data_IF_328604788023
#
_entry.id   IF_328604788023
#
_cell.length_a   1.000
_cell.length_b   1.000
_cell.length_c   1.000
_cell.angle_alpha   90.00
_cell.angle_beta   90.00
_cell.angle_gamma   90.00
#
_symmetry.space_group_name_H-M   'P 1'
#
loop_
_entity.id
_entity.type
_entity.pdbx_description
1 polymer ?
#
# COMPACT_ATOMS: atom_id res chain seq x y z
N UNK A 1 4.19 -10.32 33.79
CA UNK A 1 3.11 -10.32 32.37
C UNK A 1 3.25 -11.02 31.05
N UNK A 2 2.50 -12.12 30.69
CA UNK A 2 2.52 -13.20 30.29
C UNK A 2 1.64 -12.35 29.04
N UNK A 3 2.44 -11.98 27.59
CA UNK A 3 1.78 -11.23 26.36
C UNK A 3 1.76 -12.54 25.60
N UNK A 4 -0.13 -12.88 25.69
CA UNK A 4 0.00 -13.36 24.84
C UNK A 4 -0.42 -13.02 23.01
N UNK A 5 0.57 -13.88 22.60
CA UNK A 5 0.47 -14.09 20.78
C UNK A 5 -0.57 -13.81 20.05
N UNK A 6 -1.10 -12.50 19.74
CA UNK A 6 -2.30 -11.92 19.05
C UNK A 6 -2.06 -12.86 17.99
N UNK A 7 -2.97 -13.42 17.37
CA UNK A 7 -3.38 -13.96 16.21
C UNK A 7 -3.27 -12.75 15.04
N UNK A 8 -1.83 -13.29 13.95
CA UNK A 8 -1.91 -12.03 13.23
C UNK A 8 -2.66 -12.43 12.18
N UNK A 9 -3.06 -10.50 11.62
CA UNK A 9 -4.42 -10.79 10.78
C UNK A 9 -4.23 -10.98 9.62
N UNK A 10 -5.14 -11.68 9.09
CA UNK A 10 -5.30 -11.84 7.26
C UNK A 10 -5.38 -10.91 6.37
N UNK A 11 -4.86 -10.30 5.42
CA UNK A 11 -4.92 -9.93 4.16
C UNK A 11 -6.61 -9.42 4.05
N UNK A 12 -7.33 -10.61 3.88
CA UNK A 12 -9.13 -10.98 3.42
C UNK A 12 -9.86 -10.00 4.56
N UNK A 13 -8.80 -10.28 5.71
CA UNK A 13 -9.42 -9.59 6.93
C UNK A 13 -9.15 -8.30 7.05
N UNK A 14 -8.24 -7.97 6.71
CA UNK A 14 -7.51 -6.85 6.97
C UNK A 14 -8.71 -5.90 5.58
N UNK A 15 -8.89 -6.60 4.18
CA UNK A 15 -10.05 -5.59 3.32
C UNK A 15 -11.10 -5.36 3.44
N UNK A 16 -11.23 -6.29 4.59
CA UNK A 16 -13.10 -5.54 5.00
C UNK A 16 -12.91 -4.65 6.40
N UNK A 17 -11.91 -4.05 6.73
CA UNK A 17 -11.79 -3.01 7.74
C UNK A 17 -12.09 -1.66 6.75
N UNK A 18 -12.98 -1.10 7.60
CA UNK A 18 -13.05 0.83 6.80
C UNK A 18 -11.84 0.94 6.70
N UNK A 19 -11.53 2.06 5.70
CA UNK A 19 -10.72 3.14 5.41
C UNK A 19 -10.79 4.09 6.48
N UNK A 20 -9.16 4.21 6.76
CA UNK A 20 -8.55 5.24 7.83
C UNK A 20 -8.11 6.28 7.04
N UNK A 21 -8.40 7.70 7.59
CA UNK A 21 -7.42 8.83 7.37
C UNK A 21 -6.65 9.19 8.96
N UNK A 22 -5.09 9.23 8.87
CA UNK A 22 -3.97 8.51 7.22
C UNK A 22 -4.36 7.09 7.40
N UNK A 23 -4.47 6.45 6.29
CA UNK A 23 -4.60 5.43 5.85
C UNK A 23 -3.61 4.20 6.76
N UNK A 24 -4.75 2.97 6.77
CA UNK A 24 -3.89 1.61 7.34
C UNK A 24 -3.15 1.07 6.40
N UNK A 25 -2.34 0.75 7.31
CA UNK A 25 -1.03 -0.48 6.22
C UNK A 25 -0.96 -1.67 6.67
N UNK A 26 -1.56 -2.90 5.87
CA UNK A 26 -1.12 -3.87 6.38
C UNK A 26 0.10 -4.50 5.99
N UNK A 27 1.04 -4.51 6.81
CA UNK A 27 2.37 -5.01 6.51
C UNK A 27 2.71 -6.74 7.88
N UNK A 28 2.84 -7.82 7.09
CA UNK A 28 3.33 -9.17 7.93
C UNK A 28 2.51 -9.34 8.94
N UNK A 29 1.10 -9.24 8.43
CA UNK A 29 0.02 -9.72 9.38
C UNK A 29 -0.17 -8.78 10.29
N UNK A 30 0.35 -7.65 10.57
CA UNK A 30 0.04 -6.36 11.60
C UNK A 30 -0.35 -5.05 10.88
N UNK A 31 -1.19 -3.67 11.76
CA UNK A 31 -1.88 -2.81 11.06
C UNK A 31 -0.83 -1.83 11.36
N UNK A 32 -0.57 -0.92 10.38
CA UNK A 32 -0.04 0.54 10.43
C UNK A 32 -0.51 1.52 10.40
N UNK A 33 -0.89 2.72 10.94
CA UNK A 33 -1.40 3.85 10.33
C UNK A 33 0.06 4.04 9.58
N UNK A 34 -0.60 5.00 8.03
CA UNK A 34 0.46 5.63 7.80
C UNK A 34 1.13 7.09 8.56
N UNK A 35 2.39 7.33 8.59
CA UNK A 35 2.63 8.61 9.14
C UNK A 35 1.81 9.71 8.43
N UNK A 36 1.70 11.18 9.44
CA UNK A 36 0.53 11.89 8.36
C UNK A 36 1.51 13.05 7.57
N UNK A 37 0.74 12.91 6.31
CA UNK A 37 1.32 13.91 5.43
C UNK A 37 2.13 15.45 5.97
N UNK A 38 3.27 15.45 5.43
CA UNK A 38 3.70 16.48 5.68
C UNK A 38 4.23 17.41 4.14
N UNK A 39 3.74 18.20 3.85
CA UNK A 39 4.16 19.37 2.86
C UNK A 39 4.96 19.27 2.13
N UNK A 40 6.34 19.13 2.57
CA UNK A 40 7.72 19.05 1.87
C UNK A 40 7.35 17.46 0.98
N UNK A 41 7.10 16.24 1.87
CA UNK A 41 7.15 14.80 1.17
C UNK A 41 5.66 15.04 0.20
N UNK A 42 4.82 15.63 0.54
CA UNK A 42 3.69 15.69 -0.86
C UNK A 42 3.92 16.67 -1.59
N UNK A 43 5.12 18.01 -1.45
CA UNK A 43 5.37 18.13 -3.12
C UNK A 43 6.57 17.46 -3.37
N UNK A 44 7.18 17.10 -2.59
CA UNK A 44 8.29 15.73 -3.75
C UNK A 44 7.23 15.01 -4.14
N UNK A 45 6.37 13.84 -3.72
CA UNK A 45 5.27 12.91 -4.41
C UNK A 45 4.89 13.40 -5.38
N UNK A 46 4.26 15.06 -5.42
CA UNK A 46 3.63 15.38 -6.42
C UNK A 46 4.09 15.44 -7.87
N UNK A 47 6.13 15.97 -7.96
CA UNK A 47 6.75 16.37 -8.62
C UNK A 47 7.54 14.92 -9.14
N UNK A 48 7.63 13.77 -8.05
CA UNK A 48 8.25 13.06 -8.85
C UNK A 48 6.82 12.17 -9.47
N UNK A 49 5.52 12.18 -9.37
CA UNK A 49 4.39 11.19 -10.22
C UNK A 49 4.33 12.94 -11.52
N UNK A 50 4.16 13.73 -11.13
CA UNK A 50 4.42 14.78 -12.33
C UNK A 50 5.63 14.15 -13.46
N UNK A 51 6.97 13.86 -13.50
CA UNK A 51 8.38 13.80 -13.99
C UNK A 51 7.98 12.65 -14.99
N UNK A 52 7.50 11.31 -13.46
CA UNK A 52 6.97 9.88 -14.67
C UNK A 52 6.12 9.90 -15.58
N UNK A 53 4.88 10.52 -15.28
CA UNK A 53 3.38 10.83 -16.40
C UNK A 53 3.86 12.17 -17.89
N UNK A 54 5.11 13.18 -17.48
CA UNK A 54 5.60 13.68 -18.82
C UNK A 54 6.65 12.47 -19.32
N UNK A 55 7.17 11.33 -18.63
CA UNK A 55 8.21 10.73 -19.40
C UNK A 55 7.25 9.76 -20.37
N UNK A 56 5.75 9.12 -19.66
CA UNK A 56 5.42 8.22 -20.10
C UNK A 56 3.80 8.98 -21.09
N UNK A 57 3.95 9.80 -21.06
CA UNK A 57 2.92 10.22 -21.57
C UNK A 57 3.12 10.16 -23.86
N UNK A 58 1.88 9.92 -24.11
CA UNK A 58 1.15 8.94 -25.35
C UNK A 58 2.13 7.45 -25.54
N UNK A 59 2.66 6.87 -24.09
CA UNK A 59 3.00 5.49 -24.62
C UNK A 59 2.06 4.96 -24.00
N UNK A 60 1.57 3.64 -24.98
CA UNK A 60 0.51 2.73 -24.92
C UNK A 60 1.06 1.69 -23.81
N UNK A 61 0.67 2.00 -22.49
CA UNK A 61 1.33 1.38 -21.54
C UNK A 61 -0.24 -0.20 -21.32
N UNK A 62 0.40 -0.93 -22.23
CA UNK A 62 -0.55 -1.98 -21.58
C UNK A 62 0.19 -3.23 -20.20
N UNK A 63 -0.34 -2.68 -18.80
CA UNK A 63 -0.17 -3.15 -17.66
C UNK A 63 -1.09 -4.27 -17.35
N UNK A 64 -0.82 -5.41 -17.30
CA UNK A 64 -1.68 -6.61 -16.92
C UNK A 64 -1.59 -6.14 -15.46
N UNK A 65 -2.73 -6.88 -14.50
CA UNK A 65 -3.09 -7.03 -13.27
C UNK A 65 -1.90 -8.31 -12.39
N UNK A 66 -0.84 -8.84 -13.26
CA UNK A 66 -0.62 -10.13 -13.16
C UNK A 66 1.40 -9.12 -13.50
N UNK A 67 1.10 -8.22 -14.19
CA UNK A 67 2.61 -7.22 -14.42
C UNK A 67 2.52 -6.53 -13.29
N UNK A 68 1.07 -6.13 -12.59
CA UNK A 68 1.59 -4.77 -11.84
C UNK A 68 1.31 -5.77 -10.32
N UNK A 69 1.09 -6.46 -10.05
CA UNK A 69 1.08 -7.73 -8.54
C UNK A 69 1.43 -8.94 -8.42
N UNK A 70 2.07 -9.07 -9.85
CA UNK A 70 2.13 -10.73 -9.67
C UNK A 70 3.36 -11.38 -8.51
N UNK A 71 3.88 -10.12 -7.88
CA UNK A 71 4.92 -10.01 -6.58
C UNK A 71 3.92 -10.70 -5.19
N UNK A 72 2.89 -9.85 -5.46
CA UNK A 72 1.58 -10.56 -4.25
C UNK A 72 1.41 -11.58 -4.25
N UNK A 73 2.37 -12.56 -3.41
CA UNK A 73 1.91 -13.89 -3.64
C UNK A 73 1.24 -13.87 -2.25
N UNK A 74 -0.26 -14.32 -2.38
CA UNK A 74 -1.01 -14.59 -1.23
C UNK A 74 -0.76 -16.09 -0.52
N UNK A 75 -0.13 -15.66 0.57
CA UNK A 75 -0.36 -17.56 1.36
C UNK A 75 -1.58 -17.80 2.14
N UNK A 76 -2.26 -18.69 1.62
CA UNK A 76 -3.59 -19.22 1.98
C UNK A 76 -2.97 -20.06 3.55
N UNK A 77 -2.80 -19.26 4.62
CA UNK A 77 -3.58 -19.97 5.70
C UNK A 77 -4.20 -19.26 6.79
#
# INVERSE_FOLDING_TARGET
MSVAKSASLTLEEFLKLPETKPASLYIDGEIILKPMPKTRHSRLQAKLIDGINDVLDGVDLKLTVEQLFGWLKMKAE
#
